data_IF_844920457808
#
_entry.id   IF_844920457808
#
_cell.length_a   1.000
_cell.length_b   1.000
_cell.length_c   1.000
_cell.angle_alpha   90.00
_cell.angle_beta   90.00
_cell.angle_gamma   90.00
#
_symmetry.space_group_name_H-M   'P 1'
#
loop_
_entity.id
_entity.type
_entity.pdbx_description
1 polymer ?
#
# COMPACT_ATOMS: atom_id res chain seq x y z
N UNK A 1 -9.19 -24.23 47.04
CA UNK A 1 -8.24 -24.69 45.87
C UNK A 1 -7.86 -26.09 46.03
N UNK A 2 -8.38 -27.20 45.43
CA UNK A 2 -8.18 -28.75 45.88
C UNK A 2 -7.30 -28.97 45.11
N UNK A 3 -6.26 -28.72 44.99
CA UNK A 3 -5.06 -29.42 43.85
C UNK A 3 -4.48 -31.35 44.22
N UNK A 4 -5.31 -31.58 43.03
CA UNK A 4 -5.49 -33.11 42.85
C UNK A 4 -3.74 -33.37 42.51
N UNK A 5 -3.16 -33.68 43.41
CA UNK A 5 -1.71 -34.19 43.28
C UNK A 5 -1.70 -35.44 42.56
N UNK A 6 -1.47 -36.16 41.50
CA UNK A 6 -1.40 -37.81 40.87
C UNK A 6 -0.14 -37.88 41.41
N UNK A 7 0.58 -38.87 41.91
CA UNK A 7 1.78 -39.59 42.12
C UNK A 7 2.57 -40.02 40.54
N UNK A 8 4.01 -40.15 40.66
CA UNK A 8 4.84 -40.65 39.69
C UNK A 8 4.59 -41.31 38.76
N UNK A 9 4.29 -43.08 39.89
CA UNK A 9 3.38 -44.18 39.57
C UNK A 9 2.46 -43.59 39.01
N UNK A 10 1.31 -42.97 39.33
CA UNK A 10 -0.06 -42.63 38.78
C UNK A 10 -0.06 -42.26 37.28
N UNK A 11 1.47 -41.45 37.19
CA UNK A 11 1.26 -40.96 35.99
C UNK A 11 2.10 -42.14 35.33
N UNK A 12 2.75 -42.55 35.54
CA UNK A 12 4.03 -43.95 34.70
C UNK A 12 2.97 -45.22 33.98
N UNK A 13 1.66 -45.29 35.20
CA UNK A 13 0.56 -46.02 35.00
C UNK A 13 -0.42 -45.70 33.71
N UNK A 14 -0.44 -44.29 32.90
CA UNK A 14 -1.17 -43.82 31.88
C UNK A 14 -0.16 -43.74 30.93
N UNK A 15 1.23 -44.23 30.76
CA UNK A 15 1.52 -44.20 29.32
C UNK A 15 1.53 -45.04 28.65
N UNK A 16 1.72 -46.34 29.21
CA UNK A 16 0.95 -47.65 28.82
C UNK A 16 -0.07 -48.17 28.24
N UNK A 17 -0.76 -47.50 27.79
CA UNK A 17 -2.37 -47.61 27.26
C UNK A 17 -2.15 -47.61 25.59
N UNK A 18 -2.31 -48.42 24.94
CA UNK A 18 -2.27 -48.66 23.64
C UNK A 18 -3.38 -47.39 23.11
N UNK A 19 -2.81 -46.34 21.59
CA UNK A 19 -3.20 -45.50 20.71
C UNK A 19 -4.37 -45.38 20.57
N UNK A 20 -5.12 -45.14 21.36
CA UNK A 20 -6.88 -44.95 21.26
C UNK A 20 -7.56 -44.35 22.74
N UNK A 21 -7.26 -44.95 24.05
CA UNK A 21 -8.15 -44.58 25.26
C UNK A 21 -8.12 -42.97 25.43
N UNK A 22 -9.14 -42.29 25.16
CA UNK A 22 -9.12 -40.80 25.76
C UNK A 22 -9.98 -40.92 26.97
N UNK A 23 -8.83 -40.52 27.85
CA UNK A 23 -9.92 -40.59 29.66
C UNK A 23 -10.31 -39.50 29.48
N UNK A 24 -11.53 -39.42 30.22
CA UNK A 24 -12.31 -38.43 30.73
C UNK A 24 -11.94 -37.30 31.55
N UNK A 25 -11.33 -36.19 30.23
CA UNK A 25 -10.47 -34.76 30.72
C UNK A 25 -11.96 -33.93 32.03
N UNK A 26 -11.93 -33.95 32.95
CA UNK A 26 -13.03 -32.73 33.94
C UNK A 26 -13.07 -31.62 32.51
N UNK A 27 -14.20 -31.11 33.01
CA UNK A 27 -14.66 -29.55 32.12
C UNK A 27 -13.86 -29.00 32.89
N UNK A 28 -13.35 -28.41 33.62
CA UNK A 28 -12.54 -27.65 34.87
C UNK A 28 -10.92 -27.54 34.25
N UNK A 29 -10.73 -28.76 33.99
CA UNK A 29 -9.05 -29.00 32.93
C UNK A 29 -9.08 -28.45 31.59
N UNK A 30 -10.33 -28.96 30.97
CA UNK A 30 -10.17 -28.52 29.47
C UNK A 30 -10.21 -26.98 29.63
N UNK A 31 -9.10 -26.64 28.95
CA UNK A 31 -8.30 -25.79 28.12
C UNK A 31 -9.74 -25.43 26.65
N UNK A 32 -10.21 -24.29 26.78
CA UNK A 32 -10.90 -23.99 25.89
C UNK A 32 -10.27 -24.11 24.37
N UNK A 33 -10.65 -24.75 23.33
CA UNK A 33 -10.61 -24.88 21.97
C UNK A 33 -9.95 -24.12 21.13
N UNK A 34 -8.49 -23.99 21.16
CA UNK A 34 -7.96 -22.19 20.52
C UNK A 34 -7.93 -22.31 19.19
N UNK A 35 -9.30 -23.32 18.88
CA UNK A 35 -8.56 -23.04 17.05
C UNK A 35 -7.77 -24.20 16.18
N UNK A 36 -7.54 -24.08 15.24
CA UNK A 36 -6.84 -25.20 14.44
C UNK A 36 -5.63 -23.81 13.62
N UNK A 37 -4.45 -24.04 13.56
CA UNK A 37 -3.29 -23.34 12.96
C UNK A 37 -3.58 -23.06 11.44
N UNK A 38 -4.69 -23.64 11.17
CA UNK A 38 -5.56 -22.98 9.61
C UNK A 38 -5.91 -21.22 9.72
N UNK A 39 -6.75 -21.48 10.93
CA UNK A 39 -7.44 -20.06 11.10
C UNK A 39 -6.34 -18.61 10.86
N UNK A 40 -5.05 -19.27 11.30
CA UNK A 40 -4.06 -18.32 11.38
C UNK A 40 -3.72 -17.72 9.72
N UNK A 41 -3.62 -19.20 8.47
CA UNK A 41 -3.21 -19.24 7.24
C UNK A 41 -4.46 -18.81 6.67
N UNK A 42 -5.93 -18.97 6.67
CA UNK A 42 -7.13 -18.23 6.05
C UNK A 42 -7.02 -17.09 6.67
N UNK A 43 -6.91 -16.58 7.49
CA UNK A 43 -6.29 -14.97 7.87
C UNK A 43 -5.22 -14.69 6.73
N UNK A 44 -4.27 -15.25 6.97
CA UNK A 44 -3.35 -14.33 6.14
C UNK A 44 -3.47 -14.14 4.85
N UNK A 45 -4.16 -15.94 3.95
CA UNK A 45 -4.87 -15.39 2.72
C UNK A 45 -6.12 -14.32 2.63
N UNK A 46 -6.62 -13.93 3.56
CA UNK A 46 -7.62 -13.16 3.39
C UNK A 46 -6.95 -11.56 3.70
N UNK A 47 -6.02 -11.68 4.13
CA UNK A 47 -4.90 -10.28 4.15
C UNK A 47 -3.89 -9.81 3.74
N UNK A 48 -3.60 -10.71 2.61
CA UNK A 48 -2.43 -10.98 1.71
C UNK A 48 -2.87 -9.30 0.98
N UNK A 49 -3.59 -8.99 0.47
CA UNK A 49 -3.75 -7.76 -0.31
C UNK A 49 -4.11 -6.44 0.07
N UNK A 50 -3.83 -7.06 1.71
CA UNK A 50 -4.26 -5.85 2.62
C UNK A 50 -3.40 -5.34 3.74
N UNK A 51 -1.46 -5.23 3.25
CA UNK A 51 -1.15 -5.18 4.00
C UNK A 51 -1.23 -4.12 4.84
N UNK A 52 -0.83 -3.58 6.15
CA UNK A 52 -1.06 -2.32 6.99
C UNK A 52 0.39 -1.11 6.38
N UNK A 53 1.22 -1.90 5.97
CA UNK A 53 2.47 -1.03 5.51
C UNK A 53 2.20 -1.68 4.02
N UNK A 54 2.21 -0.52 2.73
CA UNK A 54 2.14 -0.95 1.82
C UNK A 54 3.24 -1.00 1.13
N UNK A 55 3.40 -2.77 0.08
CA UNK A 55 4.28 -2.31 -1.09
C UNK A 55 4.37 -1.39 -1.97
N UNK A 56 5.48 -0.95 -2.47
CA UNK A 56 5.65 0.34 -2.85
C UNK A 56 6.87 -0.09 -4.16
N UNK A 57 6.25 -0.25 -5.45
CA UNK A 57 7.84 -0.01 -6.49
C UNK A 57 7.39 1.47 -7.04
N UNK A 58 8.59 2.02 -7.11
CA UNK A 58 8.80 3.37 -7.84
C UNK A 58 9.80 3.57 -8.58
N UNK A 59 9.54 4.12 -9.84
CA UNK A 59 10.76 4.23 -11.38
C UNK A 59 10.35 4.89 -12.07
N UNK A 60 11.38 5.59 -12.84
CA UNK A 60 11.29 6.39 -13.76
C UNK A 60 10.93 5.50 -15.33
N UNK A 61 9.66 5.76 -15.80
CA UNK A 61 9.12 5.11 -16.64
C UNK A 61 9.49 5.52 -17.92
N UNK A 62 10.54 7.11 -18.49
CA UNK A 62 10.37 7.40 -19.50
C UNK A 62 9.39 7.11 -20.72
N UNK A 63 8.65 7.56 -20.09
CA UNK A 63 6.94 7.35 -21.04
C UNK A 63 6.14 5.80 -20.94
N UNK A 64 5.37 6.32 -20.40
CA UNK A 64 4.62 5.15 -19.85
C UNK A 64 2.91 5.02 -21.08
N UNK A 65 2.53 5.74 -21.42
CA UNK A 65 1.68 4.94 -22.71
C UNK A 65 2.05 4.04 -23.35
N UNK A 66 3.29 3.85 -23.96
CA UNK A 66 4.27 2.93 -24.98
C UNK A 66 4.62 1.70 -24.06
N UNK A 67 4.12 1.52 -22.72
CA UNK A 67 4.59 0.72 -21.35
C UNK A 67 2.82 0.06 -20.81
N UNK A 68 1.96 0.35 -21.21
CA UNK A 68 0.50 0.05 -20.36
C UNK A 68 0.37 -1.52 -20.02
N UNK A 69 0.09 -1.93 -21.42
CA UNK A 69 0.17 -3.39 -21.80
C UNK A 69 1.69 -4.13 -21.00
N UNK A 70 2.41 -4.12 -21.02
CA UNK A 70 4.00 -4.54 -20.29
C UNK A 70 3.60 -4.58 -18.67
N UNK A 71 3.10 -3.48 -18.15
CA UNK A 71 3.24 -3.00 -17.15
C UNK A 71 1.61 -3.90 -16.36
N UNK A 72 0.90 -4.28 -17.28
CA UNK A 72 -0.79 -4.58 -17.12
C UNK A 72 -0.24 -5.95 -16.94
N UNK A 73 0.53 -6.72 -18.00
CA UNK A 73 1.05 -7.91 -18.04
C UNK A 73 2.01 -8.56 -16.77
N UNK A 74 2.92 -7.82 -16.40
CA UNK A 74 3.81 -7.59 -14.99
C UNK A 74 2.67 -7.70 -13.63
N UNK A 75 1.37 -6.66 -13.81
CA UNK A 75 0.48 -7.13 -12.72
C UNK A 75 -0.17 -8.26 -12.81
N UNK A 76 -0.74 -8.68 -13.82
CA UNK A 76 -0.97 -10.17 -13.61
C UNK A 76 -0.50 -11.22 -13.33
N UNK A 77 1.11 -11.35 -14.04
CA UNK A 77 1.64 -12.50 -13.74
C UNK A 77 2.27 -12.70 -12.49
N UNK A 78 2.04 -11.42 -11.68
CA UNK A 78 2.82 -11.41 -10.57
C UNK A 78 1.82 -11.62 -9.21
N UNK A 79 1.64 -12.74 -8.76
CA UNK A 79 0.60 -12.99 -7.52
C UNK A 79 1.45 -13.40 -6.43
N UNK A 80 2.36 -13.05 -6.46
CA UNK A 80 3.67 -12.98 -5.60
C UNK A 80 3.38 -11.69 -5.16
N UNK A 81 3.92 -10.81 -5.94
CA UNK A 81 3.77 -9.17 -5.12
C UNK A 81 2.57 -8.70 -5.58
N UNK A 82 1.95 -8.09 -4.44
CA UNK A 82 0.39 -7.64 -4.41
C UNK A 82 1.22 -6.17 -3.95
N UNK A 83 1.63 -5.44 -5.14
CA UNK A 83 2.02 -4.11 -5.02
C UNK A 83 1.15 -2.91 -4.54
N UNK A 84 0.95 -2.66 -3.46
CA UNK A 84 0.54 -1.44 -3.28
C UNK A 84 -0.04 -0.58 -4.22
N UNK A 85 1.08 -0.04 -4.41
CA UNK A 85 1.49 1.66 -5.18
C UNK A 85 2.72 1.45 -6.14
N UNK A 86 2.30 1.58 -7.23
CA UNK A 86 3.54 2.12 -7.91
C UNK A 86 3.74 3.78 -8.11
N UNK A 87 4.74 3.98 -7.84
CA UNK A 87 5.32 5.47 -7.80
C UNK A 87 5.82 5.97 -8.82
N UNK A 88 5.28 6.44 -10.62
CA UNK A 88 6.00 6.29 -11.42
C UNK A 88 6.14 8.01 -12.32
N UNK A 89 7.71 8.22 -12.31
CA UNK A 89 8.16 9.53 -12.82
C UNK A 89 8.38 9.23 -14.04
N UNK A 90 8.11 10.48 -15.10
CA UNK A 90 8.58 10.51 -16.32
C UNK A 90 7.40 9.74 -16.90
N UNK A 91 6.14 9.70 -16.62
CA UNK A 91 4.94 9.20 -17.56
C UNK A 91 4.83 9.97 -18.70
N UNK A 92 5.30 11.00 -19.51
CA UNK A 92 5.21 11.50 -20.30
C UNK A 92 3.38 11.89 -20.62
N UNK A 93 2.54 11.55 -19.76
CA UNK A 93 1.67 11.88 -19.85
C UNK A 93 0.72 13.14 -20.32
N UNK A 94 0.06 13.61 -21.45
CA UNK A 94 -0.93 14.93 -21.38
C UNK A 94 -2.45 14.82 -21.20
N UNK A 95 -2.72 16.30 -20.94
CA UNK A 95 -4.29 16.30 -20.96
C UNK A 95 -5.04 15.75 -21.55
N UNK A 96 -4.51 15.44 -23.13
CA UNK A 96 -5.53 15.06 -24.27
C UNK A 96 -5.55 13.60 -24.37
N UNK A 97 -4.25 12.73 -23.25
CA UNK A 97 -4.65 11.32 -23.62
C UNK A 97 -5.68 11.03 -22.37
N UNK A 98 -6.58 10.06 -22.57
CA UNK A 98 -7.74 9.87 -22.09
C UNK A 98 -7.38 8.61 -20.92
N UNK A 99 -7.44 8.47 -19.78
CA UNK A 99 -7.29 7.91 -18.54
C UNK A 99 -7.32 6.52 -19.18
N UNK A 100 -8.58 5.90 -19.50
CA UNK A 100 -9.00 5.06 -20.28
C UNK A 100 -7.76 4.34 -21.19
N UNK A 101 -7.43 5.21 -21.85
CA UNK A 101 -6.02 4.31 -22.32
C UNK A 101 -4.63 4.19 -21.57
N UNK A 102 -4.62 4.40 -20.65
CA UNK A 102 -3.80 4.55 -19.76
C UNK A 102 -3.83 3.11 -18.18
N UNK A 103 -5.03 2.73 -18.71
CA UNK A 103 -5.79 2.43 -17.43
C UNK A 103 -5.04 0.60 -17.07
N UNK A 104 -4.92 0.59 -16.05
CA UNK A 104 -4.45 -0.92 -15.20
C UNK A 104 -5.70 -1.25 -14.46
N UNK A 105 -6.30 -2.72 -14.86
CA UNK A 105 -7.31 -3.16 -14.00
C UNK A 105 -6.62 -3.34 -12.72
N UNK A 106 -7.48 -3.12 -11.81
CA UNK A 106 -7.42 -3.45 -10.41
C UNK A 106 -6.33 -2.09 -9.52
N UNK A 107 -6.25 -1.16 -10.47
CA UNK A 107 -5.56 -0.17 -9.84
C UNK A 107 -6.29 1.52 -10.73
N UNK A 108 -5.96 2.03 -9.58
CA UNK A 108 -6.89 4.17 -9.25
C UNK A 108 -5.55 4.60 -9.85
N UNK A 109 -5.88 5.33 -11.05
CA UNK A 109 -4.65 6.15 -11.67
C UNK A 109 -4.91 7.25 -11.00
N UNK A 110 -3.64 7.94 -10.64
CA UNK A 110 -3.39 8.98 -10.37
C UNK A 110 -2.61 9.92 -10.50
N UNK A 111 -2.51 11.21 -11.66
CA UNK A 111 -1.89 11.38 -12.68
C UNK A 111 -1.68 13.26 -12.42
N UNK A 112 -0.36 13.42 -12.28
CA UNK A 112 -0.06 14.92 -12.39
C UNK A 112 0.83 15.24 -13.98
N UNK A 113 -0.26 15.39 -14.74
CA UNK A 113 0.55 16.36 -16.13
C UNK A 113 0.95 16.98 -16.75
N UNK A 114 2.19 17.22 -17.74
CA UNK A 114 2.81 17.81 -18.05
C UNK A 114 1.75 19.01 -18.24
N UNK A 115 2.78 20.33 -17.97
CA UNK A 115 1.58 21.90 -18.76
C UNK A 115 2.94 22.54 -19.26
N UNK A 116 2.51 22.09 -20.60
CA UNK A 116 4.07 22.82 -21.29
C UNK A 116 4.01 24.34 -21.50
N UNK A 117 2.85 25.04 -21.64
CA UNK A 117 2.99 26.28 -21.43
C UNK A 117 3.66 27.21 -20.03
N UNK A 118 3.28 25.90 -19.08
CA UNK A 118 3.67 26.59 -17.31
C UNK A 118 5.05 26.74 -17.47
N UNK A 119 5.32 25.05 -17.57
CA UNK A 119 7.35 24.90 -17.11
C UNK A 119 7.79 24.99 -17.86
N UNK A 120 7.30 25.56 -19.46
CA UNK A 120 8.77 25.58 -20.33
C UNK A 120 9.15 24.52 -20.47
N UNK A 121 9.08 23.29 -20.18
CA UNK A 121 9.97 22.00 -20.74
C UNK A 121 9.53 21.65 -22.14
N UNK A 122 10.96 21.43 -22.95
CA UNK A 122 10.87 20.92 -23.84
C UNK A 122 10.31 19.41 -24.33
N UNK A 123 10.52 18.79 -23.49
CA UNK A 123 11.09 17.32 -23.57
C UNK A 123 10.76 16.67 -21.83
N UNK A 124 10.03 15.57 -21.87
CA UNK A 124 9.72 15.09 -20.44
C UNK A 124 8.82 15.43 -19.76
N UNK A 125 8.70 14.63 -18.08
CA UNK A 125 7.69 15.13 -17.04
C UNK A 125 6.73 14.07 -16.83
N UNK A 126 5.73 14.30 -16.34
CA UNK A 126 4.55 13.72 -15.69
C UNK A 126 4.74 12.93 -14.45
N UNK A 127 4.42 12.96 -13.83
CA UNK A 127 4.19 11.84 -12.56
C UNK A 127 2.79 11.16 -12.88
N UNK A 128 2.68 9.74 -12.14
CA UNK A 128 1.65 8.63 -11.74
C UNK A 128 1.88 7.89 -11.44
N UNK A 129 1.05 7.64 -9.99
CA UNK A 129 0.75 6.95 -8.95
C UNK A 129 -0.41 6.41 -9.48
N UNK A 130 -0.17 4.99 -9.33
CA UNK A 130 -1.30 3.77 -9.69
C UNK A 130 -1.77 3.25 -8.00
N UNK A 131 -2.72 3.17 -7.39
CA UNK A 131 -3.14 2.72 -6.18
C UNK A 131 -3.60 1.20 -6.51
N UNK A 132 -3.34 0.46 -5.79
CA UNK A 132 -4.23 -0.69 -5.84
C UNK A 132 -5.38 -1.02 -5.11
N UNK A 133 -6.48 -0.98 -5.74
CA UNK A 133 -8.22 -1.52 -5.50
C UNK A 133 -8.54 -2.28 -4.26
N UNK A 134 -7.38 -3.37 -4.33
CA UNK A 134 -7.60 -4.53 -3.56
C UNK A 134 -6.70 -3.55 -1.72
N UNK A 135 -6.11 -3.01 -2.18
CA UNK A 135 -5.60 -2.43 -0.68
C UNK A 135 -6.28 -1.04 -0.37
N UNK A 136 -6.66 -0.45 -1.28
CA UNK A 136 -7.39 0.95 -0.84
C UNK A 136 -8.85 0.77 -1.74
N UNK A 137 -9.73 1.74 -1.26
CA UNK A 137 -11.12 1.88 -2.33
C UNK A 137 -10.78 3.40 -3.14
N UNK A 138 -11.01 2.99 -4.21
CA UNK A 138 -10.88 4.27 -4.99
C UNK A 138 -11.20 5.68 -4.29
N UNK A 139 -12.29 5.82 -3.70
CA UNK A 139 -13.22 6.70 -2.96
C UNK A 139 -12.09 7.47 -1.70
N UNK A 140 -11.36 6.74 -1.53
CA UNK A 140 -10.72 7.21 -0.17
C UNK A 140 -8.86 7.28 -0.63
N UNK A 141 -8.91 7.92 -2.51
CA UNK A 141 -7.84 8.68 -2.68
C UNK A 141 -7.94 9.95 -2.70
N UNK A 142 -7.53 10.96 -2.68
CA UNK A 142 -7.26 12.49 -2.24
C UNK A 142 -5.76 13.00 -3.14
N UNK A 143 -6.42 13.89 -3.75
CA UNK A 143 -4.94 14.59 -4.20
C UNK A 143 -5.16 16.09 -3.36
N UNK A 144 -3.87 15.78 -2.64
CA UNK A 144 -3.69 17.19 -1.95
C UNK A 144 -3.03 18.07 -2.61
N UNK A 145 -1.88 18.01 -3.10
CA UNK A 145 -1.11 18.94 -4.06
C UNK A 145 -0.56 18.05 -5.46
N UNK A 146 -0.44 18.89 -6.54
CA UNK A 146 0.05 18.94 -7.93
C UNK A 146 -0.07 19.94 -8.15
N UNK A 147 1.83 20.11 -8.54
CA UNK A 147 2.88 21.10 -8.85
C UNK A 147 3.49 20.43 -10.33
N UNK A 148 3.40 21.03 -11.17
CA UNK A 148 4.43 21.38 -12.26
C UNK A 148 5.13 22.86 -12.77
N UNK A 149 6.31 22.94 -12.00
CA UNK A 149 7.12 24.05 -12.77
C UNK A 149 8.50 23.36 -13.44
N UNK A 150 8.95 24.48 -13.81
CA UNK A 150 10.32 24.08 -14.10
C UNK A 150 11.16 23.30 -13.79
N UNK A 151 11.56 23.72 -12.50
CA UNK A 151 12.68 23.24 -11.34
C UNK A 151 11.94 22.06 -10.58
N UNK A 152 10.33 21.71 -10.20
CA UNK A 152 10.27 20.43 -9.63
C UNK A 152 9.03 20.01 -10.24
N UNK A 153 8.72 19.07 -10.53
CA UNK A 153 7.06 17.83 -10.36
C UNK A 153 7.16 17.54 -9.47
N UNK A 154 5.92 17.83 -8.38
CA UNK A 154 5.44 17.19 -7.26
C UNK A 154 3.79 16.83 -7.48
N UNK A 155 3.56 15.19 -6.94
CA UNK A 155 2.03 14.42 -6.82
C UNK A 155 1.82 14.17 -5.11
N UNK A 156 1.33 15.09 -4.47
CA UNK A 156 0.92 14.25 -3.22
C UNK A 156 -0.68 13.76 -3.44
N UNK A 157 -0.36 12.28 -2.71
CA UNK A 157 -1.81 11.98 -2.50
C UNK A 157 -1.68 11.23 -1.45
N UNK A 158 -3.22 11.53 -1.01
CA UNK A 158 -3.53 10.81 0.85
C UNK A 158 -4.45 9.72 0.27
N UNK A 159 -3.80 8.62 1.15
CA UNK A 159 -4.72 7.37 0.50
C UNK A 159 -4.72 7.00 2.13
N UNK A 160 -6.58 6.02 2.08
CA UNK A 160 -7.16 5.78 3.18
C UNK A 160 -7.51 4.32 2.74
N UNK A 161 -6.14 3.55 3.32
CA UNK A 161 -6.15 2.09 3.22
C UNK A 161 -7.51 1.12 3.96
N UNK A 162 -7.59 -0.45 3.36
CA UNK A 162 -8.97 -0.80 4.09
C UNK A 162 -8.67 -1.13 5.78
N UNK A 163 -7.15 -1.60 5.72
CA UNK A 163 -6.66 -1.03 7.18
C UNK A 163 -5.33 -1.04 7.85
N UNK A 164 -5.59 0.07 7.74
CA UNK A 164 -4.58 0.85 8.53
C UNK A 164 -5.04 1.66 10.36
N UNK A 165 -3.82 1.21 10.94
CA UNK A 165 -3.82 1.15 12.31
C UNK A 165 -4.63 2.18 13.00
N UNK A 166 -5.41 2.38 14.32
CA UNK A 166 -6.06 3.18 14.89
C UNK A 166 -5.56 4.90 14.69
N UNK A 167 -4.25 4.93 15.21
CA UNK A 167 -3.17 6.02 15.41
C UNK A 167 -2.93 6.71 14.10
N UNK A 168 -3.18 5.36 12.98
CA UNK A 168 -2.66 6.38 11.83
C UNK A 168 -4.33 6.79 10.98
N UNK A 169 -4.23 7.97 10.23
CA UNK A 169 -5.82 8.64 9.44
C UNK A 169 -5.25 8.23 8.02
N UNK A 170 -4.52 8.47 8.05
CA UNK A 170 -4.06 8.14 6.35
C UNK A 170 -2.17 7.97 6.14
N UNK A 171 -1.98 7.48 4.85
CA UNK A 171 -1.09 7.29 4.51
C UNK A 171 -1.16 8.61 3.33
N UNK A 172 0.12 9.06 3.06
CA UNK A 172 0.58 10.12 1.96
C UNK A 172 1.51 9.39 1.03
N UNK A 173 1.43 9.49 -0.08
CA UNK A 173 2.36 9.09 -1.38
C UNK A 173 3.26 10.73 -1.74
N UNK A 174 3.86 10.53 -1.48
CA UNK A 174 4.72 12.24 -2.50
C UNK A 174 5.58 11.22 -3.57
N UNK A 175 5.38 11.83 -4.62
CA UNK A 175 6.41 11.70 -5.98
C UNK A 175 6.83 12.90 -5.94
N UNK A 176 8.33 13.05 -6.63
CA UNK A 176 8.39 13.98 -6.61
C UNK A 176 9.75 13.85 -7.97
N UNK A 177 9.57 14.65 -8.92
CA UNK A 177 10.84 14.58 -10.37
C UNK A 177 11.84 16.04 -10.36
N UNK A 178 12.65 16.01 -9.77
CA UNK A 178 13.47 17.27 -10.29
C UNK A 178 14.26 16.70 -11.84
N UNK A 179 14.01 17.89 -12.99
CA UNK A 179 14.52 17.55 -13.77
C UNK A 179 16.59 17.67 -13.81
N UNK A 180 16.82 17.16 -14.41
CA UNK A 180 18.59 17.38 -14.42
C UNK A 180 18.79 18.67 -15.12
N UNK A 181 18.27 19.87 -15.21
CA UNK A 181 18.62 21.15 -15.46
C UNK A 181 17.84 22.36 -14.24
N UNK A 182 17.37 21.74 -13.16
CA UNK A 182 16.94 22.12 -12.04
C UNK A 182 17.90 23.07 -11.27
N UNK A 183 17.12 23.75 -10.67
CA UNK A 183 17.70 24.49 -9.84
C UNK A 183 17.57 23.89 -8.60
N UNK A 184 18.32 23.68 -8.09
CA UNK A 184 17.68 22.87 -6.85
C UNK A 184 17.94 23.28 -5.43
N UNK A 185 18.12 24.47 -5.55
CA UNK A 185 17.52 25.60 -4.14
C UNK A 185 16.07 26.13 -4.28
N UNK A 186 15.64 26.54 -5.61
CA UNK A 186 14.35 26.40 -6.05
C UNK A 186 12.88 25.35 -5.92
N UNK A 187 14.17 24.24 -6.37
CA UNK A 187 13.32 22.96 -6.15
C UNK A 187 12.90 22.23 -4.73
N UNK A 188 14.04 22.90 -4.15
CA UNK A 188 13.97 22.67 -2.06
C UNK A 188 12.79 23.48 -1.49
N UNK A 189 12.68 25.09 -1.66
CA UNK A 189 11.50 25.62 -1.14
C UNK A 189 10.48 25.20 -1.71
N UNK A 190 10.03 25.40 -3.01
CA UNK A 190 8.83 24.60 -3.62
C UNK A 190 8.20 23.40 -2.54
N UNK A 191 9.41 22.13 -2.47
CA UNK A 191 8.82 21.38 -2.16
C UNK A 191 8.55 21.49 -0.26
N UNK A 192 9.02 22.12 0.24
CA UNK A 192 9.06 22.96 1.41
C UNK A 192 7.75 23.70 1.51
N UNK A 193 7.80 24.62 0.92
CA UNK A 193 6.63 25.49 0.97
C UNK A 193 5.01 24.38 0.51
N UNK A 194 4.85 23.72 -0.87
CA UNK A 194 3.99 23.05 -0.52
C UNK A 194 3.57 21.65 0.03
N UNK A 195 4.85 21.07 0.82
CA UNK A 195 4.46 20.19 1.99
C UNK A 195 3.77 21.02 3.38
N UNK A 196 4.08 22.42 3.57
CA UNK A 196 3.63 22.62 4.91
C UNK A 196 1.72 23.15 4.47
N UNK A 197 2.08 23.54 2.95
CA UNK A 197 0.18 24.16 3.09
C UNK A 197 -0.49 22.52 2.49
N UNK A 198 0.17 21.28 2.45
CA UNK A 198 -0.24 19.99 2.84
C UNK A 198 -0.69 19.55 3.83
N UNK A 199 0.37 19.56 4.70
CA UNK A 199 0.02 19.33 6.09
C UNK A 199 -0.96 19.93 7.01
N UNK A 200 -1.43 20.98 6.45
CA UNK A 200 -2.36 21.91 7.14
C UNK A 200 -3.97 21.47 6.72
N UNK A 201 -3.49 20.77 5.76
CA UNK A 201 -4.77 19.78 4.84
C UNK A 201 -5.03 18.60 5.37
N UNK A 202 -4.02 18.07 5.77
CA UNK A 202 -3.89 16.30 6.28
C UNK A 202 -4.71 16.62 7.98
N UNK A 203 -4.05 17.89 8.83
CA UNK A 203 -4.89 18.06 9.74
C UNK A 203 -6.36 18.64 10.24
N UNK A 204 -7.25 18.74 8.88
CA UNK A 204 -8.06 19.10 8.99
C UNK A 204 -9.23 18.18 8.46
N UNK A 205 -8.59 17.01 7.90
CA UNK A 205 -9.33 15.79 7.73
C UNK A 205 -9.60 14.77 8.60
N UNK A 206 -8.59 14.84 9.70
CA UNK A 206 -8.26 14.19 10.75
C UNK A 206 -9.49 14.59 11.78
N UNK A 207 -10.09 15.44 11.95
CA UNK A 207 -10.83 16.49 12.98
C UNK A 207 -12.54 15.95 12.51
#
# INVERSE_FOLDING_TARGET
MCMYKYSRDALLKLRRSSSGIKHPIPSEIKKPFRGCRAGAKLKARRWRNKPFVPSIIMGNVNSLPNKCEELEALVRSDEAYLVSLYLLTESWLTDGIPDSAVSIPGYTLVRADRAVELCGKTKGGGLAVLVSNKWCHPGHITVKNKTCTRDVELLVVGIRPYYLPQEFSNVVAIVVYIPPRADPTSACDIIQERWRGSSLHIQRLSS
#
